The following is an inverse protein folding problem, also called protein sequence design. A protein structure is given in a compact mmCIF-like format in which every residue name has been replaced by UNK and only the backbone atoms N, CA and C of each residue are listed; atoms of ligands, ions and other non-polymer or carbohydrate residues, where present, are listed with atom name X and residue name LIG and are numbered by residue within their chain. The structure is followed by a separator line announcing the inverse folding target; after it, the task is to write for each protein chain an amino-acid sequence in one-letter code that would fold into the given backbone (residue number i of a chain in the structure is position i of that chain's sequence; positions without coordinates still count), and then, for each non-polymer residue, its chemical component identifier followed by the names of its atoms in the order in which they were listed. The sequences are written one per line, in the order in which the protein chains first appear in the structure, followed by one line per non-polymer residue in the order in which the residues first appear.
data_IF_698257269047
#
_entry.id   IF_698257269047
#
_cell.length_a   1.000
_cell.length_b   1.000
_cell.length_c   1.000
_cell.angle_alpha   90.00
_cell.angle_beta   90.00
_cell.angle_gamma   90.00
#
_symmetry.space_group_name_H-M   'P 1'
#
loop_
_entity.id
_entity.type
_entity.pdbx_description
1 polymer ?
#
# COMPACT_ATOMS: atom_id res chain seq x y z
N UNK A 1 14.52 23.49 81.55
CA UNK A 1 14.10 23.45 80.05
C UNK A 1 15.59 23.35 79.62
N UNK A 2 16.66 22.30 79.37
CA UNK A 2 17.50 21.69 78.61
C UNK A 2 17.73 22.01 76.97
N UNK A 3 17.93 23.36 76.24
CA UNK A 3 17.82 23.95 74.66
C UNK A 3 19.11 23.07 74.57
N UNK A 4 19.17 21.72 73.41
CA UNK A 4 19.80 20.94 72.85
C UNK A 4 19.64 22.02 71.34
N UNK A 5 21.19 22.48 71.19
CA UNK A 5 21.79 23.21 69.99
C UNK A 5 21.76 21.95 69.31
N UNK A 6 21.78 22.23 67.64
CA UNK A 6 22.15 21.65 66.60
C UNK A 6 23.89 21.32 66.63
N UNK A 7 24.30 20.63 66.38
CA UNK A 7 26.00 20.01 66.06
C UNK A 7 26.42 20.72 65.07
N UNK A 8 27.59 20.85 65.05
CA UNK A 8 27.78 21.18 63.66
C UNK A 8 28.45 20.28 62.22
N UNK A 9 28.18 19.31 63.06
CA UNK A 9 28.54 18.00 62.05
C UNK A 9 26.58 17.61 61.39
N UNK A 10 25.76 18.20 62.24
CA UNK A 10 24.60 17.72 61.70
C UNK A 10 24.10 19.32 60.89
N UNK A 11 24.62 20.43 60.98
CA UNK A 11 24.58 21.19 60.27
C UNK A 11 25.01 21.32 59.07
N UNK A 12 26.17 20.54 58.87
CA UNK A 12 27.09 20.50 57.85
C UNK A 12 26.38 19.15 56.63
N UNK A 13 25.89 18.27 57.60
CA UNK A 13 24.90 17.49 56.75
C UNK A 13 23.83 17.45 55.78
N UNK A 14 23.30 18.38 57.07
CA UNK A 14 22.18 19.54 56.72
C UNK A 14 22.09 20.33 54.89
N UNK A 15 22.82 20.76 55.40
CA UNK A 15 23.36 21.84 53.94
C UNK A 15 23.63 20.73 53.25
N UNK A 16 24.80 19.77 53.11
CA UNK A 16 25.50 19.00 52.27
C UNK A 16 23.87 18.28 51.33
N UNK A 17 22.81 17.69 52.07
CA UNK A 17 21.92 16.94 51.33
C UNK A 17 20.70 18.39 51.08
N UNK A 18 20.71 19.34 51.25
CA UNK A 18 20.20 20.35 50.97
C UNK A 18 20.38 20.96 49.41
N UNK A 19 21.98 21.15 49.22
CA UNK A 19 22.63 21.26 47.90
C UNK A 19 22.37 20.23 47.15
N UNK A 20 22.90 19.15 47.23
CA UNK A 20 22.07 17.70 46.26
C UNK A 20 20.69 17.88 46.28
N UNK A 21 19.96 17.90 46.83
CA UNK A 21 18.19 18.30 46.86
C UNK A 21 17.95 19.10 45.74
N UNK A 22 18.78 21.02 45.96
CA UNK A 22 18.52 21.68 45.17
C UNK A 22 19.02 21.48 43.74
N UNK A 23 20.02 21.06 43.69
CA UNK A 23 20.79 20.48 42.42
C UNK A 23 20.04 19.52 41.84
N UNK A 24 19.38 18.53 42.35
CA UNK A 24 18.86 17.41 41.46
C UNK A 24 17.16 18.00 40.64
N UNK A 25 16.31 18.40 41.52
CA UNK A 25 15.44 19.08 41.47
C UNK A 25 15.92 20.28 40.55
N UNK A 26 16.68 21.18 40.32
CA UNK A 26 17.12 22.27 39.49
C UNK A 26 17.06 21.69 38.07
N UNK A 27 17.65 20.41 37.67
CA UNK A 27 17.86 18.96 37.07
C UNK A 27 16.88 18.63 36.45
N UNK A 28 15.60 18.54 37.47
CA UNK A 28 15.17 17.39 37.01
C UNK A 28 13.61 18.89 36.26
N UNK A 29 13.59 19.69 37.05
CA UNK A 29 12.82 20.42 36.07
C UNK A 29 13.26 21.54 35.02
N UNK A 30 14.79 21.16 34.98
CA UNK A 30 15.35 21.63 33.50
C UNK A 30 14.20 20.64 32.65
N UNK A 31 14.47 19.31 32.79
CA UNK A 31 14.68 18.49 31.57
C UNK A 31 13.25 18.73 31.62
N UNK A 32 11.90 18.44 32.37
CA UNK A 32 10.70 18.74 32.45
C UNK A 32 10.20 19.44 31.37
N UNK A 33 10.48 20.70 31.78
CA UNK A 33 10.64 22.04 30.91
C UNK A 33 11.03 21.85 29.53
N UNK A 34 12.34 21.43 29.24
CA UNK A 34 12.81 20.91 27.57
C UNK A 34 11.61 19.63 27.37
N UNK A 35 11.13 19.01 27.95
CA UNK A 35 10.63 17.88 27.92
C UNK A 35 9.15 18.55 27.04
N UNK A 36 8.83 19.46 28.05
CA UNK A 36 6.96 19.89 27.58
C UNK A 36 7.58 20.52 26.22
N UNK A 37 8.11 21.60 25.91
CA UNK A 37 8.87 22.17 24.72
C UNK A 37 8.97 21.58 23.61
N UNK A 38 9.60 20.22 23.62
CA UNK A 38 9.85 19.20 22.88
C UNK A 38 8.09 18.67 22.34
N UNK A 39 7.65 18.21 23.30
CA UNK A 39 6.17 17.75 23.19
C UNK A 39 5.05 18.66 22.03
N UNK A 40 5.37 19.71 22.58
CA UNK A 40 4.62 20.55 22.14
C UNK A 40 5.18 21.25 20.30
N UNK A 41 5.98 21.20 19.57
CA UNK A 41 6.67 21.31 18.50
C UNK A 41 6.41 20.06 18.03
N UNK A 42 6.47 18.62 18.90
CA UNK A 42 5.84 17.45 18.18
C UNK A 42 4.50 17.41 17.69
N UNK A 43 3.54 17.71 18.77
CA UNK A 43 1.86 18.03 18.04
C UNK A 43 1.64 18.70 17.61
N UNK A 44 2.33 19.97 16.96
CA UNK A 44 2.66 21.10 16.33
C UNK A 44 2.31 20.19 14.74
N UNK A 45 3.60 19.58 14.94
CA UNK A 45 4.38 18.80 13.77
C UNK A 45 3.52 17.95 13.15
N UNK A 46 2.85 17.21 14.04
CA UNK A 46 1.95 16.05 13.89
C UNK A 46 0.63 16.45 13.37
N UNK A 47 0.01 17.50 13.81
CA UNK A 47 -1.04 18.69 13.22
C UNK A 47 -0.90 19.21 12.14
N UNK A 48 -0.05 19.11 11.98
CA UNK A 48 0.18 20.19 10.38
C UNK A 48 0.29 19.04 9.29
N UNK A 49 1.05 18.15 9.55
CA UNK A 49 1.04 17.14 8.52
C UNK A 49 -0.62 16.33 8.34
N UNK A 50 -1.16 16.27 10.01
CA UNK A 50 -2.48 16.21 9.44
C UNK A 50 -3.37 16.87 8.92
N UNK A 51 -3.00 18.03 7.97
CA UNK A 51 -3.86 19.25 7.39
C UNK A 51 -3.26 18.56 5.81
N UNK A 52 -2.06 18.35 5.83
CA UNK A 52 -1.60 18.24 4.60
C UNK A 52 -1.94 17.17 4.21
N UNK A 53 -2.41 15.93 4.76
CA UNK A 53 -3.08 14.58 4.73
C UNK A 53 -4.19 14.97 4.08
N UNK A 54 -5.18 15.69 5.13
CA UNK A 54 -6.53 15.76 4.77
C UNK A 54 -6.50 16.52 3.30
N UNK A 55 -5.92 18.07 2.83
CA UNK A 55 -5.87 18.12 1.56
C UNK A 55 -5.72 17.37 0.62
N UNK A 56 -4.30 16.18 0.79
CA UNK A 56 -4.59 15.12 -0.57
C UNK A 56 -5.56 14.26 -0.53
N UNK A 57 -6.04 13.64 0.43
CA UNK A 57 -7.78 13.24 0.50
C UNK A 57 -8.99 13.61 0.14
N UNK A 58 -8.92 15.14 0.12
CA UNK A 58 -9.84 15.86 -0.44
C UNK A 58 -9.75 16.74 -1.98
N UNK A 59 -8.27 16.15 -2.59
CA UNK A 59 -8.17 16.49 -4.06
C UNK A 59 -8.45 15.69 -4.55
N UNK A 60 -9.30 15.40 -5.79
CA UNK A 60 -9.90 14.43 -6.12
C UNK A 60 -9.87 13.87 -7.56
N UNK A 61 -8.86 15.29 -8.21
CA UNK A 61 -8.05 15.00 -8.93
C UNK A 61 -6.85 14.05 -9.63
N UNK A 62 -6.45 13.23 -9.99
CA UNK A 62 -5.31 13.08 -10.61
C UNK A 62 -3.75 13.54 -10.61
N UNK A 63 -4.35 14.68 -11.65
CA UNK A 63 -3.55 15.92 -12.10
C UNK A 63 -3.09 17.08 -10.75
N UNK A 64 -4.32 17.34 -9.97
CA UNK A 64 -4.25 18.10 -9.14
C UNK A 64 -4.03 17.66 -8.08
N UNK A 65 -3.66 16.45 -7.47
CA UNK A 65 -2.57 16.06 -6.98
C UNK A 65 -0.73 15.68 -7.09
N UNK A 66 -0.99 15.65 -8.46
CA UNK A 66 0.85 15.54 -8.74
C UNK A 66 1.13 17.27 -8.65
N UNK A 67 -0.16 18.04 -9.08
CA UNK A 67 0.18 19.64 -9.21
C UNK A 67 0.27 20.12 -7.86
N UNK A 68 -0.06 19.84 -6.94
CA UNK A 68 -0.16 20.05 -5.71
C UNK A 68 -0.68 21.08 -5.01
N UNK A 69 -0.85 21.75 -3.70
CA UNK A 69 -1.58 23.00 -2.97
C UNK A 69 -0.94 23.74 -2.28
N UNK A 70 -0.97 24.65 -2.05
CA UNK A 70 -0.44 25.86 -0.08
C UNK A 70 -2.01 25.59 0.57
N UNK A 71 -1.58 25.31 1.73
CA UNK A 71 -2.87 25.27 2.38
C UNK A 71 -2.37 26.27 3.80
N UNK A 72 -2.71 26.82 4.45
CA UNK A 72 -2.68 27.95 5.80
C UNK A 72 -2.30 27.06 6.86
N UNK A 73 -2.02 26.93 7.98
CA UNK A 73 -1.56 26.48 8.80
C UNK A 73 -1.65 27.38 10.15
N UNK A 74 -2.12 26.94 11.45
CA UNK A 74 -2.19 27.91 12.33
C UNK A 74 -0.72 28.52 12.46
N UNK A 75 -1.01 29.76 13.26
CA UNK A 75 0.01 30.99 13.32
C UNK A 75 0.23 31.56 12.07
N UNK A 76 -0.05 31.77 11.17
CA UNK A 76 -0.11 32.49 9.71
C UNK A 76 0.90 31.69 9.04
N UNK A 77 1.41 30.69 9.48
CA UNK A 77 2.40 29.87 8.50
C UNK A 77 1.81 29.20 7.34
N UNK A 78 2.16 28.54 6.28
CA UNK A 78 1.81 28.14 4.95
C UNK A 78 2.23 26.84 5.57
N UNK A 79 1.57 25.75 4.48
CA UNK A 79 2.39 24.61 4.14
C UNK A 79 2.06 24.27 2.49
N UNK A 80 3.11 24.51 1.79
CA UNK A 80 3.22 23.32 0.00
C UNK A 80 3.47 22.17 0.01
N UNK A 81 2.39 21.27 -0.69
CA UNK A 81 2.21 20.34 -0.65
C UNK A 81 2.16 19.60 -2.52
N UNK A 82 2.70 18.32 -2.06
CA UNK A 82 2.46 17.71 -3.87
C UNK A 82 2.66 16.07 -3.45
N UNK A 83 2.00 15.93 -3.87
CA UNK A 83 2.01 14.72 -4.23
C UNK A 83 2.13 13.27 -4.94
N UNK A 84 3.36 12.21 -5.69
CA UNK A 84 3.97 11.72 -6.34
C UNK A 84 2.87 10.27 -6.16
N UNK A 85 2.21 9.89 -7.74
CA UNK A 85 1.20 8.66 -7.57
C UNK A 85 2.30 7.79 -8.35
N UNK A 86 1.96 6.75 -7.92
CA UNK A 86 2.64 5.58 -8.22
C UNK A 86 1.87 4.57 -8.63
N UNK A 87 1.26 3.70 -9.72
CA UNK A 87 0.36 2.21 -9.99
C UNK A 87 0.68 1.19 -9.58
N UNK A 88 -0.22 0.52 -8.68
CA UNK A 88 -0.17 -0.49 -7.97
C UNK A 88 -0.38 -2.15 -8.78
N UNK A 89 0.32 -3.17 -8.50
CA UNK A 89 -0.39 -4.50 -9.22
C UNK A 89 -1.67 -4.57 -8.40
N UNK A 90 -3.03 -3.49 -7.96
CA UNK A 90 -4.18 -3.77 -7.31
C UNK A 90 -4.47 -2.98 -8.21
N UNK A 91 -5.78 -3.14 -9.05
CA UNK A 91 -6.69 -2.04 -9.84
C UNK A 91 -7.16 -0.76 -8.56
N UNK A 92 -7.50 0.71 -9.36
CA UNK A 92 -8.18 1.34 -8.11
C UNK A 92 -7.23 1.57 -7.01
N UNK A 93 -6.14 0.86 -6.74
CA UNK A 93 -4.84 1.20 -5.37
C UNK A 93 -3.83 1.98 -5.65
N UNK A 94 -3.32 2.86 -5.56
CA UNK A 94 -2.28 3.52 -5.82
C UNK A 94 -1.40 4.30 -4.94
N UNK A 95 0.03 3.96 -4.21
CA UNK A 95 0.72 4.67 -3.87
C UNK A 95 0.95 5.42 -4.33
N UNK A 96 0.82 6.82 -3.34
CA UNK A 96 1.11 7.97 -3.26
C UNK A 96 2.33 8.68 -2.03
N UNK A 97 3.00 9.29 -2.17
CA UNK A 97 4.19 9.97 -1.84
C UNK A 97 3.49 11.51 -1.22
N UNK A 98 3.11 11.44 -0.45
CA UNK A 98 3.20 12.96 0.01
C UNK A 98 4.37 13.46 0.51
N UNK A 99 5.02 14.73 -0.62
CA UNK A 99 5.65 15.59 0.13
C UNK A 99 5.07 16.54 0.54
N UNK A 100 5.71 17.28 1.64
CA UNK A 100 5.06 18.52 2.40
C UNK A 100 6.03 19.37 2.66
N UNK A 101 6.28 20.58 2.38
CA UNK A 101 7.43 22.06 2.74
C UNK A 101 6.36 22.50 3.91
N UNK A 102 6.93 22.25 5.07
CA UNK A 102 6.13 23.13 6.08
C UNK A 102 6.91 24.50 6.48
N UNK A 103 6.28 25.66 6.40
CA UNK A 103 7.11 26.92 6.77
C UNK A 103 7.25 26.45 8.74
N UNK A 104 8.69 26.93 9.16
CA UNK A 104 8.66 27.01 10.85
C UNK A 104 8.34 28.39 11.33
N UNK A 105 7.93 27.96 12.23
CA UNK A 105 7.73 29.58 13.54
C UNK A 105 8.61 30.21 13.81
N UNK A 106 9.81 30.23 13.68
CA UNK A 106 10.88 30.41 13.99
C UNK A 106 11.56 31.50 12.97
N UNK A 107 10.84 31.37 11.17
CA UNK A 107 11.08 32.26 10.59
C UNK A 107 12.53 31.40 9.80
N UNK A 108 13.12 30.04 10.60
CA UNK A 108 14.27 29.33 9.64
C UNK A 108 13.32 28.35 8.13
N UNK A 109 14.39 28.21 7.56
CA UNK A 109 13.89 26.99 6.49
C UNK A 109 13.03 26.14 6.71
N UNK A 110 12.11 26.16 5.54
CA UNK A 110 10.87 25.41 5.82
C UNK A 110 11.54 23.79 5.96
N UNK A 111 10.79 23.21 6.30
CA UNK A 111 10.81 21.78 7.04
C UNK A 111 10.54 20.72 6.00
N UNK A 112 10.95 19.92 5.08
CA UNK A 112 10.34 18.69 4.46
C UNK A 112 10.15 17.69 4.79
N UNK A 113 8.72 17.18 4.59
CA UNK A 113 8.17 16.15 5.34
C UNK A 113 7.67 15.11 4.26
N UNK A 114 8.12 13.86 4.05
CA UNK A 114 7.52 12.85 3.25
C UNK A 114 6.85 11.56 3.82
N UNK A 115 5.64 11.27 2.90
CA UNK A 115 4.46 10.21 3.68
C UNK A 115 4.42 9.40 2.42
N UNK A 116 4.10 8.01 2.22
CA UNK A 116 3.56 6.89 1.34
C UNK A 116 1.98 6.46 1.90
N UNK A 117 1.23 6.43 1.18
CA UNK A 117 0.03 5.96 1.53
C UNK A 117 -0.45 5.33 0.51
N UNK A 118 -1.47 4.32 0.79
CA UNK A 118 -2.33 3.55 -0.06
C UNK A 118 -3.46 4.15 -0.70
N UNK A 119 -3.95 4.93 -1.77
CA UNK A 119 -5.30 5.54 -1.57
C UNK A 119 -6.20 5.03 -2.52
N UNK A 120 -7.37 4.52 -2.46
CA UNK A 120 -8.41 3.37 -3.43
C UNK A 120 -8.80 4.95 -4.12
N UNK A 121 -8.48 5.09 -5.63
CA UNK A 121 -9.06 5.89 -6.64
C UNK A 121 -9.67 5.72 -7.66
N UNK A 122 -10.82 4.91 -7.73
CA UNK A 122 -11.13 4.09 -8.67
C UNK A 122 -11.67 5.38 -10.32
N UNK A 123 -11.49 6.36 -9.61
CA UNK A 123 -11.54 7.76 -11.20
C UNK A 123 -10.25 7.93 -11.56
N UNK A 124 -9.11 7.68 -11.09
CA UNK A 124 -7.50 7.73 -11.82
C UNK A 124 -8.04 6.92 -12.34
N UNK A 125 -7.75 5.24 -12.45
CA UNK A 125 -7.88 4.69 -12.86
C UNK A 125 -8.69 4.25 -14.54
N UNK A 126 -7.10 4.27 -16.03
CA UNK A 126 -7.90 4.04 -17.04
C UNK A 126 -9.11 2.44 -17.10
N UNK A 127 -9.97 2.40 -17.88
CA UNK A 127 -10.50 1.25 -17.82
C UNK A 127 -9.52 0.25 -18.46
N UNK A 128 -8.99 0.55 -19.95
CA UNK A 128 -7.82 -0.40 -20.52
C UNK A 128 -6.83 -1.22 -18.99
N UNK A 129 -6.04 -0.05 -18.52
CA UNK A 129 -5.18 -0.63 -17.45
C UNK A 129 -6.01 -1.39 -16.11
N UNK A 130 -7.38 -1.00 -16.13
CA UNK A 130 -7.70 -1.56 -14.86
C UNK A 130 -7.89 -3.55 -15.65
N UNK A 131 -8.11 -3.48 -16.96
CA UNK A 131 -8.20 -4.70 -17.61
C UNK A 131 -7.23 -6.00 -18.05
N UNK A 132 -6.10 -5.48 -17.83
CA UNK A 132 -4.28 -5.76 -18.29
C UNK A 132 -4.34 -6.10 -16.29
N UNK A 133 -4.66 -5.61 -15.43
CA UNK A 133 -4.25 -5.18 -14.43
C UNK A 133 -4.99 -6.78 -13.72
N UNK A 134 -6.39 -6.93 -14.45
CA UNK A 134 -6.95 -8.11 -13.87
C UNK A 134 -7.33 -9.13 -14.62
N UNK A 135 -6.44 -8.92 -16.01
CA UNK A 135 -5.79 -10.37 -16.67
C UNK A 135 -4.43 -10.79 -16.22
N UNK A 136 -3.44 -9.99 -15.87
CA UNK A 136 -2.16 -10.09 -14.97
C UNK A 136 -2.52 -11.08 -13.36
N UNK A 137 -3.69 -10.77 -12.69
CA UNK A 137 -4.05 -10.92 -11.87
C UNK A 137 -4.41 -12.90 -11.84
N UNK A 138 -5.27 -12.73 -13.16
CA UNK A 138 -5.84 -13.84 -13.12
C UNK A 138 -4.95 -15.21 -13.67
N UNK A 139 -4.07 -14.40 -14.68
CA UNK A 139 -2.55 -15.29 -15.13
C UNK A 139 -1.89 -15.53 -14.13
N UNK A 140 -1.73 -14.76 -13.09
CA UNK A 140 -0.96 -15.35 -12.09
C UNK A 140 -1.55 -16.04 -10.80
N UNK A 141 -2.92 -16.07 -10.61
CA UNK A 141 -3.95 -16.52 -9.91
C UNK A 141 -3.93 -18.40 -10.40
N UNK A 142 -3.68 -18.40 -12.18
CA UNK A 142 -3.87 -20.02 -12.95
C UNK A 142 -2.75 -20.34 -12.92
N UNK A 143 -1.73 -19.59 -12.90
CA UNK A 143 -0.15 -20.31 -12.73
C UNK A 143 -0.15 -20.94 -11.27
N UNK A 144 -0.26 -20.30 -10.34
CA UNK A 144 -0.55 -20.27 -9.02
C UNK A 144 -1.60 -21.74 -7.89
N UNK A 145 -2.58 -21.48 -8.49
CA UNK A 145 -3.61 -22.34 -8.42
C UNK A 145 -4.28 -23.60 -9.10
N UNK A 146 -3.20 -23.59 -10.07
CA UNK A 146 -3.78 -24.83 -11.49
C UNK A 146 -5.63 -24.45 -11.44
N UNK A 147 -5.81 -23.40 -11.28
CA UNK A 147 -6.96 -23.20 -11.53
C UNK A 147 -7.71 -23.10 -13.48
N UNK A 148 -8.49 -24.40 -13.77
CA UNK A 148 -8.94 -23.83 -15.29
C UNK A 148 -10.62 -23.56 -15.06
N UNK A 149 -11.14 -22.08 -15.60
CA UNK A 149 -12.37 -21.94 -15.48
C UNK A 149 -13.11 -22.59 -16.16
N UNK A 150 -14.40 -23.61 -15.51
CA UNK A 150 -14.85 -24.32 -16.51
C UNK A 150 -15.71 -23.81 -17.27
N UNK A 151 -16.19 -24.00 -18.52
CA UNK A 151 -16.69 -23.65 -19.81
C UNK A 151 -17.88 -23.40 -19.41
N UNK A 152 -18.87 -22.18 -19.12
CA UNK A 152 -19.91 -21.48 -18.86
C UNK A 152 -21.15 -22.85 -18.11
N UNK A 153 -21.04 -24.14 -17.65
CA UNK A 153 -21.89 -24.24 -16.93
C UNK A 153 -21.56 -25.37 -15.94
N UNK A 154 -21.35 -24.53 -14.40
CA UNK A 154 -21.05 -25.42 -13.34
C UNK A 154 -21.31 -24.45 -12.40
N UNK A 155 -21.85 -25.04 -10.86
CA UNK A 155 -21.92 -24.24 -10.01
C UNK A 155 -20.24 -23.81 -9.02
N UNK A 156 -20.83 -22.65 -8.47
CA UNK A 156 -19.24 -22.00 -7.57
C UNK A 156 -18.96 -23.00 -6.53
N UNK A 157 -17.40 -23.40 -7.09
CA UNK A 157 -16.69 -24.21 -6.27
C UNK A 157 -15.72 -23.39 -5.24
N UNK A 158 -15.91 -22.84 -4.26
CA UNK A 158 -15.46 -21.54 -3.31
C UNK A 158 -14.41 -22.41 -2.39
N UNK A 159 -13.91 -23.49 -2.88
CA UNK A 159 -12.82 -24.24 -2.06
C UNK A 159 -11.40 -24.35 -2.98
N UNK A 160 -10.55 -24.29 -2.49
CA UNK A 160 -8.98 -24.42 -3.03
C UNK A 160 -9.39 -26.16 -2.96
N UNK A 161 -8.85 -26.47 -4.40
CA UNK A 161 -9.07 -28.01 -4.67
C UNK A 161 -7.49 -28.44 -4.76
N UNK A 162 -7.36 -28.91 -2.91
CA UNK A 162 -5.77 -29.18 -2.83
C UNK A 162 -5.64 -30.24 -3.58
N UNK A 163 -4.81 -29.77 -4.90
CA UNK A 163 -4.19 -30.54 -6.05
C UNK A 163 -2.79 -30.83 -5.17
N UNK A 164 -2.53 -31.39 -3.93
CA UNK A 164 -0.94 -32.17 -4.10
C UNK A 164 -1.46 -33.48 -2.86
N UNK A 165 -1.24 -34.11 -2.96
CA UNK A 165 -1.61 -35.76 -1.89
C UNK A 165 -0.19 -34.90 -1.30
N UNK A 166 -0.50 -34.76 0.09
CA UNK A 166 0.66 -35.27 1.26
C UNK A 166 0.79 -36.47 1.13
N UNK A 167 1.78 -36.91 0.67
CA UNK A 167 2.08 -38.25 0.82
C UNK A 167 2.27 -38.72 2.42
N UNK A 168 1.65 -39.40 3.11
CA UNK A 168 1.55 -40.33 4.51
C UNK A 168 2.68 -41.22 4.52
N UNK A 169 3.72 -41.21 5.25
CA UNK A 169 4.84 -42.28 5.15
C UNK A 169 4.45 -43.63 4.40
N UNK A 170 4.80 -44.34 4.01
CA UNK A 170 4.65 -45.98 3.85
C UNK A 170 6.00 -46.49 4.67
N UNK A 171 5.33 -46.58 5.73
CA UNK A 171 5.80 -48.00 6.50
C UNK A 171 5.93 -49.21 5.72
N UNK A 172 6.81 -50.04 5.41
CA UNK A 172 6.80 -51.29 4.35
C UNK A 172 6.66 -52.32 4.22
N UNK A 173 7.02 -52.88 3.49
CA UNK A 173 6.90 -55.03 3.51
C UNK A 173 5.96 -55.60 2.52
N UNK A 174 6.19 -55.96 1.39
CA UNK A 174 5.65 -57.11 0.81
C UNK A 174 4.50 -57.46 0.01
N UNK A 175 4.12 -57.86 -1.19
CA UNK A 175 5.00 -58.50 -2.05
C UNK A 175 4.06 -58.99 -3.09
N UNK A 176 5.33 -59.44 -4.11
CA UNK A 176 4.33 -60.30 -5.27
C UNK A 176 3.39 -60.00 -6.64
N UNK A 177 3.18 -59.58 -8.14
CA UNK A 177 3.89 -60.50 -8.67
C UNK A 177 3.49 -60.00 -10.03
N UNK A 178 4.10 -59.91 -11.29
CA UNK A 178 4.30 -60.80 -12.79
C UNK A 178 3.39 -59.66 -13.62
N UNK A 179 3.45 -59.75 -14.82
CA UNK A 179 4.55 -59.93 -15.65
C UNK A 179 4.01 -59.48 -17.27
N UNK A 180 4.92 -59.48 -17.73
CA UNK A 180 5.18 -59.47 -19.37
C UNK A 180 4.23 -58.34 -20.01
N UNK A 181 5.21 -57.48 -20.97
CA UNK A 181 5.87 -57.78 -21.98
C UNK A 181 6.00 -56.50 -23.12
N UNK A 182 6.88 -56.93 -24.21
CA UNK A 182 7.38 -55.54 -25.25
C UNK A 182 6.80 -55.56 -25.82
N UNK A 183 6.95 -53.79 -26.75
CA UNK A 183 6.24 -54.10 -28.67
C UNK A 183 6.86 -52.75 -28.57
N UNK A 184 7.28 -52.41 -29.44
CA UNK A 184 8.17 -50.65 -29.93
C UNK A 184 7.16 -50.56 -31.13
N UNK A 185 7.51 -49.40 -32.06
CA UNK A 185 6.20 -48.17 -32.30
C UNK A 185 6.34 -48.27 -34.09
N UNK A 186 5.23 -47.52 -34.33
CA UNK A 186 4.91 -47.45 -36.05
C UNK A 186 4.40 -46.19 -35.92
N UNK A 187 5.19 -45.30 -37.10
CA UNK A 187 5.08 -44.26 -38.26
C UNK A 187 4.35 -44.38 -39.45
N UNK A 188 3.65 -42.68 -39.91
CA UNK A 188 2.24 -42.67 -40.13
C UNK A 188 2.02 -43.23 -41.77
N UNK A 189 0.79 -43.10 -42.30
CA UNK A 189 0.43 -43.20 -43.46
C UNK A 189 -0.39 -42.30 -43.85
N UNK A 190 0.24 -41.40 -44.98
CA UNK A 190 -0.68 -40.29 -45.71
C UNK A 190 -1.86 -40.99 -46.14
N UNK A 191 -3.11 -39.86 -46.55
CA UNK A 191 -3.92 -40.18 -47.36
C UNK A 191 -4.93 -38.75 -47.86
N UNK A 192 -4.74 -39.05 -49.04
CA UNK A 192 -5.74 -37.75 -50.25
C UNK A 192 -6.82 -37.85 -49.87
N UNK A 193 -7.34 -36.45 -50.39
CA UNK A 193 -8.33 -36.06 -51.42
C UNK A 193 -10.48 -35.68 -51.63
N UNK A 194 -10.13 -35.04 -51.95
CA UNK A 194 -11.48 -34.65 -51.62
C UNK A 194 -12.07 -32.97 -51.86
N UNK A 195 -12.41 -32.67 -53.39
CA UNK A 195 -12.82 -31.09 -53.71
C UNK A 195 -14.20 -30.57 -53.19
N UNK A 196 -14.54 -29.36 -53.23
CA UNK A 196 -15.82 -29.02 -53.35
C UNK A 196 -15.27 -27.60 -53.55
N UNK A 197 -15.99 -27.43 -54.61
CA UNK A 197 -16.68 -25.88 -55.43
C UNK A 197 -18.04 -25.64 -55.12
N UNK A 198 -18.11 -24.57 -54.84
CA UNK A 198 -17.76 -22.66 -55.41
C UNK A 198 -18.41 -22.03 -55.60
N UNK A 199 -19.42 -20.99 -55.73
CA UNK A 199 -19.87 -19.55 -55.70
C UNK A 199 -20.67 -19.02 -54.34
N UNK A 200 -20.97 -17.50 -54.51
CA UNK A 200 -20.46 -16.68 -55.03
C UNK A 200 -21.31 -15.06 -54.88
N UNK A 201 -20.89 -14.19 -54.24
CA UNK A 201 -21.80 -12.57 -54.49
C UNK A 201 -22.39 -12.49 -52.66
N UNK A 202 -22.46 -11.35 -52.45
CA UNK A 202 -21.76 -9.96 -52.68
C UNK A 202 -22.25 -8.50 -51.94
N UNK A 203 -21.38 -7.38 -52.18
CA UNK A 203 -21.67 -6.63 -50.92
C UNK A 203 -21.81 -5.13 -52.59
N UNK A 204 -22.37 -3.88 -52.22
CA UNK A 204 -22.30 -3.07 -51.08
C UNK A 204 -23.34 -2.39 -50.93
N UNK A 205 -23.50 -1.14 -49.61
CA UNK A 205 -23.67 0.01 -49.54
C UNK A 205 -24.82 0.02 -48.49
N UNK A 206 -24.94 0.99 -47.32
CA UNK A 206 -24.45 2.46 -47.45
C UNK A 206 -25.12 3.02 -46.23
N UNK A 207 -24.12 3.91 -45.57
CA UNK A 207 -24.29 5.00 -44.94
C UNK A 207 -24.70 5.29 -43.62
N UNK A 208 -24.38 6.22 -43.00
CA UNK A 208 -24.62 7.12 -41.39
C UNK A 208 -25.68 7.22 -41.08
N UNK A 209 -26.29 7.33 -39.35
CA UNK A 209 -27.24 8.11 -38.84
C UNK A 209 -26.48 9.16 -38.20
N UNK A 210 -26.96 10.38 -38.16
CA UNK A 210 -26.73 11.72 -37.74
C UNK A 210 -27.20 11.89 -36.15
N UNK A 211 -26.17 12.74 -35.13
CA UNK A 211 -27.00 13.56 -33.80
C UNK A 211 -28.35 14.46 -34.39
N UNK A 212 -28.38 14.64 -32.94
CA UNK A 212 -29.34 15.80 -33.01
C UNK A 212 -28.83 16.90 -31.82
N UNK A 213 -29.27 18.08 -32.07
CA UNK A 213 -28.87 19.48 -31.43
C UNK A 213 -28.70 19.83 -29.63
N UNK A 214 -27.66 20.56 -29.81
CA UNK A 214 -28.19 21.63 -28.41
C UNK A 214 -28.78 22.37 -28.41
N UNK A 215 -29.45 22.55 -27.22
CA UNK A 215 -29.95 23.53 -27.04
C UNK A 215 -30.55 24.42 -25.52
#
# INVERSE_FOLDING_TARGET
MKRRGFTLIEVLMSLAIFALAAVSLGAAYSNVLLGRLALQQDEQRLDDLSRCRAALMETPGFDDVEAGGEIHLPGGRTARWEGKIEATAVSDLFAVQLIAEIERADGAEAEEFTETRMLLRPTWSIPSDRQKIRDDARQRLEKERGYKEADGNSAFISAPTRGKKLVPGQSGASGASGKGGKGQPGTPTNGQGGKGQGSKGGQPGGQPAAAPAKR
#
